data_IF_351980623523
#
_entry.id   IF_351980623523
#
_cell.length_a   1.000
_cell.length_b   1.000
_cell.length_c   1.000
_cell.angle_alpha   90.00
_cell.angle_beta   90.00
_cell.angle_gamma   90.00
#
_symmetry.space_group_name_H-M   'P 1'
#
loop_
_entity.id
_entity.type
_entity.pdbx_description
1 polymer ?
#
# COMPACT_ATOMS: atom_id res chain seq x y z
N UNK A 1 -3.46 23.54 -12.44
CA UNK A 1 -2.79 22.79 -14.27
C UNK A 1 -1.23 22.97 -13.58
N UNK A 2 -0.89 21.98 -13.00
CA UNK A 2 0.53 22.27 -12.58
C UNK A 2 1.63 21.03 -13.49
N UNK A 3 2.35 21.11 -13.47
CA UNK A 3 3.18 21.14 -14.92
C UNK A 3 3.36 19.58 -14.48
N UNK A 4 3.06 18.01 -15.42
CA UNK A 4 3.52 16.95 -15.28
C UNK A 4 4.45 16.68 -16.29
N UNK A 5 5.45 17.42 -16.28
CA UNK A 5 6.35 17.22 -16.97
C UNK A 5 7.92 17.18 -16.80
N UNK A 6 8.09 17.24 -15.14
CA UNK A 6 8.56 16.84 -14.45
C UNK A 6 8.90 15.39 -14.29
N UNK A 7 8.15 14.59 -13.58
CA UNK A 7 8.79 13.51 -13.30
C UNK A 7 8.97 11.95 -14.65
N UNK A 8 7.99 12.68 -15.62
CA UNK A 8 8.59 11.96 -17.02
C UNK A 8 10.09 12.20 -17.78
N UNK A 9 10.65 13.76 -17.55
CA UNK A 9 12.02 14.08 -17.76
C UNK A 9 13.18 13.16 -16.71
N UNK A 10 12.51 13.03 -15.53
CA UNK A 10 13.64 12.35 -14.66
C UNK A 10 13.26 10.46 -14.89
N UNK A 11 12.63 10.18 -15.43
CA UNK A 11 12.41 8.75 -15.31
C UNK A 11 13.39 8.76 -16.88
N UNK A 12 12.87 9.10 -18.10
CA UNK A 12 13.75 9.43 -19.08
C UNK A 12 15.60 9.84 -18.99
N UNK A 13 15.39 10.34 -18.00
CA UNK A 13 17.06 10.75 -17.64
C UNK A 13 17.62 9.14 -17.12
N UNK A 14 16.76 8.86 -16.06
CA UNK A 14 17.08 7.34 -15.83
C UNK A 14 17.41 6.20 -16.63
N UNK A 15 16.50 6.57 -17.30
CA UNK A 15 16.74 5.23 -18.83
C UNK A 15 17.75 5.60 -19.73
N UNK A 16 17.96 6.72 -20.02
CA UNK A 16 19.18 6.77 -20.38
C UNK A 16 20.74 7.29 -20.10
N UNK A 17 20.55 6.97 -18.92
CA UNK A 17 21.80 6.75 -17.99
C UNK A 17 22.48 5.24 -17.78
N UNK A 18 21.27 4.44 -17.89
CA UNK A 18 21.28 3.12 -17.49
C UNK A 18 21.23 2.71 -18.88
N UNK A 19 20.76 3.10 -20.23
CA UNK A 19 20.92 2.59 -21.64
C UNK A 19 22.86 2.79 -21.75
N UNK A 20 23.09 4.15 -21.72
CA UNK A 20 24.38 4.37 -21.59
C UNK A 20 25.37 3.29 -20.69
N UNK A 21 25.40 2.72 -19.80
CA UNK A 21 25.60 1.89 -18.83
C UNK A 21 25.85 0.87 -19.55
N UNK A 22 24.92 0.16 -19.90
CA UNK A 22 24.54 -0.95 -20.25
C UNK A 22 25.42 -1.17 -22.15
N UNK A 23 25.43 0.10 -22.73
CA UNK A 23 26.26 0.43 -24.30
C UNK A 23 27.41 0.39 -23.50
N UNK A 24 27.80 1.25 -22.59
CA UNK A 24 29.59 1.48 -22.18
C UNK A 24 29.80 0.08 -21.68
N UNK A 25 29.30 -0.90 -20.93
CA UNK A 25 29.22 -2.29 -20.73
C UNK A 25 29.74 -3.17 -21.72
N UNK A 26 28.81 -3.10 -23.06
CA UNK A 26 28.75 -3.61 -24.13
C UNK A 26 29.65 -3.35 -24.96
N UNK A 27 30.39 -1.95 -25.18
CA UNK A 27 31.03 -1.79 -26.35
C UNK A 27 32.37 -1.65 -25.60
N UNK A 28 32.97 -2.18 -24.65
CA UNK A 28 34.19 -2.17 -24.37
C UNK A 28 34.51 -3.90 -24.21
N UNK A 29 33.83 -4.62 -24.62
CA UNK A 29 34.34 -5.75 -25.33
C UNK A 29 34.75 -5.89 -26.41
N UNK A 30 36.03 -5.62 -26.89
CA UNK A 30 36.79 -6.65 -27.80
C UNK A 30 36.63 -8.13 -26.69
N UNK A 31 36.15 -9.00 -27.05
CA UNK A 31 36.06 -10.62 -26.75
C UNK A 31 37.79 -10.62 -26.16
N UNK A 32 37.37 -11.03 -25.27
CA UNK A 32 39.06 -11.34 -24.65
C UNK A 32 38.90 -12.90 -24.79
N UNK A 33 40.66 -13.35 -25.49
CA UNK A 33 40.43 -14.35 -26.24
C UNK A 33 40.06 -15.75 -25.57
N UNK A 34 39.69 -16.02 -24.07
CA UNK A 34 39.15 -16.48 -22.92
C UNK A 34 37.15 -16.96 -23.18
N UNK A 35 36.78 -16.00 -23.64
CA UNK A 35 35.46 -16.23 -24.15
C UNK A 35 34.46 -16.67 -24.39
N UNK A 36 35.30 -17.86 -24.86
CA UNK A 36 34.32 -19.20 -25.16
C UNK A 36 34.56 -20.34 -24.42
N UNK A 37 34.90 -19.75 -23.19
CA UNK A 37 34.45 -20.90 -21.89
C UNK A 37 34.19 -20.83 -20.53
N UNK A 38 33.61 -19.47 -20.51
CA UNK A 38 32.36 -19.28 -19.16
C UNK A 38 30.94 -18.94 -19.33
N UNK A 39 30.38 -19.32 -20.58
CA UNK A 39 28.85 -19.02 -20.83
C UNK A 39 27.89 -19.72 -19.44
N UNK A 40 28.73 -20.88 -19.26
CA UNK A 40 28.21 -22.07 -17.80
C UNK A 40 28.23 -21.20 -16.85
N UNK A 41 29.15 -19.96 -16.63
CA UNK A 41 28.93 -19.21 -15.14
C UNK A 41 27.99 -18.23 -15.17
N UNK A 42 27.66 -17.69 -16.52
CA UNK A 42 26.64 -16.73 -16.85
C UNK A 42 24.79 -17.35 -16.32
N UNK A 43 25.08 -18.42 -17.05
CA UNK A 43 23.65 -19.52 -17.41
C UNK A 43 23.64 -19.96 -15.64
N UNK A 44 24.65 -19.73 -14.77
CA UNK A 44 24.44 -20.58 -13.47
C UNK A 44 24.54 -19.25 -12.71
N UNK A 45 24.38 -18.26 -12.63
CA UNK A 45 24.23 -17.03 -11.95
C UNK A 45 23.06 -16.17 -12.01
N UNK A 46 22.45 -16.30 -13.51
CA UNK A 46 21.05 -16.13 -14.07
C UNK A 46 19.97 -16.21 -13.32
N UNK A 47 19.83 -17.89 -12.56
CA UNK A 47 18.71 -18.21 -12.05
C UNK A 47 18.99 -17.37 -10.30
N UNK A 48 20.12 -16.79 -10.08
CA UNK A 48 20.52 -16.43 -8.41
C UNK A 48 19.71 -14.84 -8.72
N UNK A 49 20.39 -14.50 -9.64
CA UNK A 49 20.13 -13.07 -9.94
C UNK A 49 18.15 -12.89 -10.41
N UNK A 50 17.72 -13.57 -10.94
CA UNK A 50 16.37 -13.45 -11.29
C UNK A 50 15.64 -13.91 -10.10
N UNK A 51 15.93 -14.62 -9.09
CA UNK A 51 15.86 -15.25 -7.87
C UNK A 51 15.26 -14.13 -6.73
N UNK A 52 16.91 -12.85 -6.59
CA UNK A 52 17.04 -12.09 -6.16
C UNK A 52 15.80 -10.65 -6.93
N UNK A 53 16.27 -10.41 -8.07
CA UNK A 53 14.94 -9.71 -8.39
C UNK A 53 13.67 -10.37 -8.39
N UNK A 54 13.20 -11.37 -8.15
CA UNK A 54 11.95 -11.37 -7.78
C UNK A 54 11.51 -11.86 -6.15
N UNK A 55 12.63 -12.09 -5.59
CA UNK A 55 12.59 -11.92 -3.82
C UNK A 55 12.65 -10.58 -3.32
N UNK A 56 13.34 -9.36 -4.24
CA UNK A 56 12.60 -8.05 -4.48
C UNK A 56 11.27 -7.35 -4.86
N UNK A 57 11.25 -7.90 -5.82
CA UNK A 57 9.88 -7.56 -6.53
C UNK A 57 8.79 -8.06 -5.37
N UNK A 58 8.86 -9.12 -4.85
CA UNK A 58 7.70 -9.83 -3.69
C UNK A 58 7.65 -8.71 -2.67
N UNK A 59 9.04 -8.72 -1.94
CA UNK A 59 9.21 -7.47 -0.95
C UNK A 59 8.47 -6.01 -1.26
N UNK A 60 8.38 -5.56 -2.51
CA UNK A 60 8.07 -4.41 -2.69
C UNK A 60 6.65 -3.84 -3.22
N UNK A 61 5.84 -4.94 -4.19
CA UNK A 61 4.51 -5.27 -4.75
C UNK A 61 4.07 -5.93 -4.15
N UNK A 62 4.00 -7.13 -2.83
CA UNK A 62 3.21 -7.91 -2.31
C UNK A 62 2.94 -8.93 -3.39
N UNK A 63 2.25 -10.13 -2.88
CA UNK A 63 2.38 -11.95 -3.21
C UNK A 63 1.14 -11.62 -3.74
N UNK A 64 1.03 -12.17 -5.20
CA UNK A 64 -0.20 -12.56 -5.85
C UNK A 64 -0.64 -14.25 -5.25
N UNK A 65 0.08 -14.60 -4.49
CA UNK A 65 -0.35 -15.91 -3.80
C UNK A 65 -1.33 -15.50 -2.72
N UNK A 66 -0.82 -14.82 -1.72
CA UNK A 66 -2.00 -14.56 -1.09
C UNK A 66 -3.47 -14.04 -1.46
N UNK A 67 -3.85 -13.81 -2.71
CA UNK A 67 -4.65 -13.25 -2.92
C UNK A 67 -5.45 -14.50 -3.38
N UNK A 68 -4.69 -16.04 -3.75
CA UNK A 68 -5.78 -17.25 -4.08
C UNK A 68 -5.81 -18.18 -2.81
N UNK A 69 -5.11 -17.49 -1.56
CA UNK A 69 -5.34 -18.67 -0.76
C UNK A 69 -6.26 -18.40 0.56
N UNK A 70 -7.26 -17.29 0.40
CA UNK A 70 -7.49 -16.84 1.28
C UNK A 70 -9.36 -17.24 0.85
N UNK A 71 -9.20 -17.98 -0.26
CA UNK A 71 -10.54 -18.68 -0.14
C UNK A 71 -10.93 -20.45 -0.31
N UNK A 72 -11.41 -20.86 0.81
CA UNK A 72 -11.49 -22.21 0.97
C UNK A 72 -13.11 -21.85 1.04
N UNK A 73 -14.06 -22.24 -0.43
CA UNK A 73 -15.20 -23.07 -0.18
C UNK A 73 -15.87 -23.23 1.19
N UNK A 74 -17.02 -22.76 1.68
CA UNK A 74 -17.60 -23.54 2.64
C UNK A 74 -18.88 -22.58 3.19
N UNK A 75 -20.29 -22.72 3.14
CA UNK A 75 -21.10 -23.67 2.46
C UNK A 75 -22.55 -22.92 1.97
N UNK A 76 -23.72 -23.58 1.19
CA UNK A 76 -24.38 -23.28 0.98
C UNK A 76 -25.67 -24.15 1.60
N UNK A 77 -25.38 -23.79 2.97
CA UNK A 77 -26.68 -24.29 3.30
C UNK A 77 -27.26 -23.80 5.09
N UNK A 78 -28.06 -23.44 5.23
CA UNK A 78 -29.11 -22.79 7.05
C UNK A 78 -29.69 -21.38 6.44
N UNK A 79 -30.53 -21.72 5.09
CA UNK A 79 -31.88 -21.53 5.88
C UNK A 79 -32.68 -22.52 6.58
N UNK A 80 -33.30 -21.91 7.68
CA UNK A 80 -34.53 -22.97 8.09
C UNK A 80 -33.59 -23.40 9.83
N UNK A 81 -33.63 -23.01 10.56
CA UNK A 81 -34.62 -22.93 12.02
C UNK A 81 -34.65 -22.19 13.18
N UNK A 82 -35.21 -21.36 13.24
CA UNK A 82 -36.16 -21.22 14.89
C UNK A 82 -36.90 -20.09 15.00
N UNK A 83 -38.50 -20.21 14.32
CA UNK A 83 -39.21 -19.09 15.06
C UNK A 83 -39.52 -19.82 16.43
N UNK A 84 -40.32 -18.90 16.99
CA UNK A 84 -40.46 -18.57 18.36
C UNK A 84 -40.34 -19.72 19.59
N UNK A 85 -39.92 -18.34 20.45
CA UNK A 85 -40.47 -18.27 21.86
C UNK A 85 -39.92 -17.23 22.88
N UNK A 86 -40.76 -16.83 22.75
CA UNK A 86 -41.40 -15.67 23.66
C UNK A 86 -40.89 -16.55 25.48
N UNK A 87 -40.52 -15.85 26.61
CA UNK A 87 -40.51 -15.98 27.84
C UNK A 87 -39.00 -14.79 28.32
N UNK A 88 -39.96 -14.43 29.50
CA UNK A 88 -39.45 -13.42 29.74
C UNK A 88 -38.45 -13.40 31.00
N UNK A 89 -37.57 -12.03 31.47
CA UNK A 89 -36.99 -12.00 32.70
C UNK A 89 -35.85 -12.83 33.25
N UNK A 90 -34.70 -12.31 33.51
CA UNK A 90 -33.84 -11.89 34.86
C UNK A 90 -33.09 -11.75 34.95
N UNK A 91 -32.10 -10.43 35.27
CA UNK A 91 -30.78 -9.88 35.24
C UNK A 91 -29.71 -10.90 35.49
N UNK A 92 -28.63 -10.30 34.96
CA UNK A 92 -27.44 -11.19 35.14
C UNK A 92 -26.73 -10.36 34.09
N UNK A 93 -25.68 -9.77 34.68
CA UNK A 93 -24.64 -8.69 34.21
C UNK A 93 -23.42 -9.70 33.26
N UNK A 94 -23.73 -9.47 31.74
CA UNK A 94 -22.70 -9.93 30.96
C UNK A 94 -22.27 -9.19 30.13
N UNK A 95 -20.53 -8.09 29.98
CA UNK A 95 -20.14 -7.28 29.44
C UNK A 95 -20.33 -7.97 28.16
N UNK A 96 -21.28 -6.82 27.10
CA UNK A 96 -21.59 -7.46 25.81
C UNK A 96 -20.34 -6.86 25.12
N UNK A 97 -20.10 -7.79 25.00
CA UNK A 97 -18.70 -7.15 23.64
C UNK A 97 -19.55 -7.84 22.51
N UNK A 98 -20.15 -6.79 22.13
CA UNK A 98 -20.77 -6.97 21.04
C UNK A 98 -20.24 -6.31 19.60
N UNK A 99 -19.56 -6.89 19.15
CA UNK A 99 -19.43 -6.17 17.87
C UNK A 99 -18.52 -5.28 17.63
N UNK A 100 -17.74 -4.72 17.47
CA UNK A 100 -17.77 -3.32 16.86
C UNK A 100 -17.87 -3.19 15.04
N UNK A 101 -18.71 -2.62 14.74
CA UNK A 101 -19.68 -3.27 13.92
C UNK A 101 -18.84 -2.04 12.63
N UNK A 102 -17.39 -2.35 12.07
CA UNK A 102 -16.99 -1.65 11.01
C UNK A 102 -18.08 -1.09 10.52
N UNK A 103 -17.46 0.55 11.15
CA UNK A 103 -17.61 1.78 10.66
C UNK A 103 -16.91 1.64 9.21
N UNK A 104 -17.66 1.90 8.58
CA UNK A 104 -16.58 1.60 6.39
C UNK A 104 -15.98 2.90 6.73
N UNK A 105 -14.42 2.17 6.76
CA UNK A 105 -13.31 2.93 6.55
C UNK A 105 -13.53 4.71 5.51
N UNK A 106 -14.56 4.63 4.85
CA UNK A 106 -14.69 5.51 3.52
C UNK A 106 -16.20 5.59 3.58
N UNK A 107 -16.84 7.01 3.37
CA UNK A 107 -18.50 7.40 2.78
C UNK A 107 -17.93 8.13 1.44
N UNK A 108 -17.97 6.97 0.56
CA UNK A 108 -17.50 7.20 -1.14
C UNK A 108 -18.73 8.28 -1.46
N UNK A 109 -20.04 8.25 -1.01
CA UNK A 109 -21.29 8.70 -1.95
C UNK A 109 -20.78 10.33 -1.25
N UNK A 110 -20.51 10.50 -0.06
CA UNK A 110 -20.04 12.21 0.51
C UNK A 110 -18.86 12.83 0.06
N UNK A 111 -17.69 11.71 0.00
CA UNK A 111 -16.63 11.83 -0.89
C UNK A 111 -16.54 12.18 -2.55
N UNK A 112 -17.44 11.89 -3.27
CA UNK A 112 -17.93 11.84 -4.65
C UNK A 112 -18.65 13.31 -4.67
N UNK A 113 -19.87 13.26 -3.83
CA UNK A 113 -20.18 15.39 -3.44
C UNK A 113 -18.96 15.87 -3.05
N UNK A 114 -18.28 16.02 -2.11
CA UNK A 114 -17.31 16.80 -1.77
C UNK A 114 -16.38 17.29 -3.25
N UNK A 115 -16.21 16.16 -3.61
CA UNK A 115 -15.38 16.96 -5.09
C UNK A 115 -15.95 16.95 -6.28
N UNK A 116 -17.11 17.45 -6.42
CA UNK A 116 -17.79 18.08 -7.37
C UNK A 116 -18.72 16.67 -8.28
N UNK A 117 -18.04 15.56 -8.17
CA UNK A 117 -18.65 14.58 -8.96
C UNK A 117 -17.87 13.71 -9.74
N UNK A 118 -18.56 12.27 -9.54
CA UNK A 118 -17.63 10.83 -10.09
C UNK A 118 -16.46 10.89 -10.64
N UNK A 119 -15.93 11.79 -11.82
CA UNK A 119 -14.95 12.45 -12.42
C UNK A 119 -13.82 12.46 -11.88
N UNK A 120 -13.99 14.06 -11.52
CA UNK A 120 -12.99 14.47 -10.43
C UNK A 120 -12.52 13.31 -9.38
N UNK A 121 -13.46 12.83 -8.16
CA UNK A 121 -13.32 11.47 -7.84
C UNK A 121 -12.60 10.52 -8.56
N UNK A 122 -12.92 10.08 -9.29
CA UNK A 122 -11.62 8.95 -10.00
C UNK A 122 -9.97 9.70 -10.09
N UNK A 123 -10.40 10.82 -10.55
CA UNK A 123 -8.89 11.26 -10.77
C UNK A 123 -8.13 11.51 -9.35
N UNK A 124 -9.17 11.89 -8.41
CA UNK A 124 -8.25 12.30 -6.93
C UNK A 124 -7.64 10.75 -6.75
N UNK A 125 -8.80 9.50 -6.41
CA UNK A 125 -8.64 8.25 -6.63
C UNK A 125 -7.10 8.18 -6.57
N UNK A 126 -7.23 7.32 -7.85
CA UNK A 126 -5.96 7.34 -9.02
C UNK A 126 -4.91 8.06 -8.33
N UNK A 127 -4.25 9.21 -8.33
CA UNK A 127 -3.64 9.84 -7.50
C UNK A 127 -3.12 9.22 -6.09
N UNK A 128 -4.78 9.06 -5.60
CA UNK A 128 -4.31 8.42 -4.19
C UNK A 128 -3.85 7.17 -3.86
N UNK A 129 -4.26 6.20 -5.25
CA UNK A 129 -3.39 5.04 -4.83
C UNK A 129 -1.94 4.96 -5.44
N UNK A 130 -1.61 6.06 -6.28
CA UNK A 130 -0.05 6.01 -6.61
C UNK A 130 0.67 6.70 -5.35
N UNK A 131 0.25 7.88 -4.76
CA UNK A 131 0.65 8.23 -3.49
C UNK A 131 1.30 7.58 -2.01
N UNK A 132 -0.13 7.17 -1.45
CA UNK A 132 -0.29 6.80 -0.66
C UNK A 132 0.88 5.14 -0.24
N UNK A 133 1.04 4.38 -0.94
CA UNK A 133 1.61 3.29 -1.07
C UNK A 133 3.29 3.74 -0.87
N UNK A 134 4.06 4.80 -1.96
CA UNK A 134 4.95 5.47 -1.60
C UNK A 134 5.06 5.89 -0.27
N UNK A 135 4.68 6.55 0.49
CA UNK A 135 4.88 7.50 1.54
C UNK A 135 4.64 6.43 2.47
N UNK A 136 3.92 5.22 2.72
CA UNK A 136 4.18 4.49 3.79
C UNK A 136 5.74 3.65 3.60
N UNK A 137 6.00 3.41 2.72
CA UNK A 137 7.16 2.79 2.05
C UNK A 137 8.12 3.87 2.69
N UNK A 138 8.26 4.86 2.27
CA UNK A 138 9.30 6.10 2.82
C UNK A 138 8.93 6.26 4.34
N UNK A 139 7.84 5.96 5.19
CA UNK A 139 7.73 6.35 6.36
C UNK A 139 8.31 4.81 7.07
N UNK A 140 8.06 3.78 6.61
CA UNK A 140 8.62 2.30 6.93
C UNK A 140 10.50 2.58 6.99
N UNK A 141 11.37 3.04 5.71
CA UNK A 141 12.82 3.18 5.62
C UNK A 141 13.02 4.33 6.67
N UNK A 142 12.38 5.32 6.37
CA UNK A 142 12.42 6.21 7.95
C UNK A 142 12.50 5.91 9.33
N UNK A 143 11.32 5.23 9.31
CA UNK A 143 11.60 4.67 10.84
C UNK A 143 12.74 3.60 11.22
N UNK A 144 12.85 2.85 10.05
CA UNK A 144 14.64 1.61 9.64
C UNK A 144 15.47 2.77 10.35
N UNK A 145 15.53 3.79 9.57
CA UNK A 145 17.23 4.78 9.15
C UNK A 145 17.17 5.57 10.53
N UNK A 146 15.94 5.85 11.07
CA UNK A 146 15.75 7.06 12.65
C UNK A 146 15.51 8.71 11.72
N UNK A 147 15.16 8.32 10.41
CA UNK A 147 14.81 10.13 9.77
C UNK A 147 13.96 10.22 10.41
N UNK A 148 14.04 11.41 11.53
CA UNK A 148 12.63 11.96 11.55
C UNK A 148 11.90 12.92 10.73
N UNK A 149 13.06 13.43 9.61
CA UNK A 149 12.17 14.69 9.18
C UNK A 149 11.42 13.70 8.15
N UNK A 150 12.13 12.61 7.45
CA UNK A 150 11.67 12.40 6.24
C UNK A 150 10.29 11.46 6.86
N UNK A 151 10.37 10.90 7.95
CA UNK A 151 9.19 10.27 8.94
C UNK A 151 8.34 10.96 9.05
N UNK A 152 8.38 12.45 9.48
CA UNK A 152 7.32 13.56 9.59
C UNK A 152 6.90 13.90 8.16
N UNK A 153 7.46 14.07 7.16
CA UNK A 153 7.17 14.46 6.35
C UNK A 153 6.43 13.34 5.29
N UNK A 154 6.64 11.95 5.73
CA UNK A 154 5.90 10.80 4.45
C UNK A 154 5.04 10.75 5.81
N UNK A 155 4.42 10.94 6.84
CA UNK A 155 2.95 10.79 7.71
C UNK A 155 2.24 11.93 7.25
N UNK A 156 2.99 13.20 7.01
CA UNK A 156 1.92 14.49 6.66
C UNK A 156 1.56 14.38 5.46
N UNK A 157 2.73 13.72 4.40
CA UNK A 157 1.94 13.72 3.03
C UNK A 157 0.39 12.28 3.21
N UNK A 158 0.50 11.55 3.80
CA UNK A 158 -0.37 10.46 3.83
C UNK A 158 -1.74 10.96 4.48
N UNK A 159 -1.88 11.79 5.58
CA UNK A 159 -2.71 12.81 5.89
C UNK A 159 -3.58 13.85 5.56
N UNK A 160 -2.59 14.38 4.51
CA UNK A 160 -3.28 15.10 3.73
C UNK A 160 -3.90 14.63 2.24
N UNK A 161 -3.39 13.44 1.95
CA UNK A 161 -3.77 12.84 0.67
C UNK A 161 -5.64 12.25 1.21
N UNK A 162 -5.16 11.46 2.47
CA UNK A 162 -6.47 10.73 3.28
C UNK A 162 -7.48 11.98 3.19
N UNK A 163 -7.59 13.28 3.93
CA UNK A 163 -8.17 14.07 4.23
C UNK A 163 -8.59 14.74 2.63
N UNK A 164 -7.89 14.79 1.34
CA UNK A 164 -8.64 15.09 0.20
C UNK A 164 -9.77 13.90 0.06
N UNK A 165 -9.58 12.91 0.18
CA UNK A 165 -10.81 11.94 -0.22
C UNK A 165 -11.37 11.02 0.47
N UNK A 166 -11.65 12.00 1.82
CA UNK A 166 -12.60 11.98 3.08
C UNK A 166 -11.99 10.21 4.05
N UNK A 167 -10.90 9.75 3.62
CA UNK A 167 -10.33 8.61 4.77
C UNK A 167 -9.70 8.96 5.95
N UNK A 168 -10.74 9.32 6.56
CA UNK A 168 -10.81 9.99 7.61
C UNK A 168 -9.65 8.66 9.00
N UNK A 169 -10.44 7.50 9.26
CA UNK A 169 -9.53 6.92 10.06
C UNK A 169 -8.21 6.45 9.56
N UNK A 170 -7.61 6.49 8.50
CA UNK A 170 -6.34 6.81 7.88
C UNK A 170 -5.67 8.01 8.03
N UNK A 171 -6.68 9.44 8.18
CA UNK A 171 -6.03 10.40 8.16
C UNK A 171 -5.55 10.72 9.52
N UNK A 172 -6.08 10.25 10.49
CA UNK A 172 -6.35 9.83 11.73
C UNK A 172 -5.10 10.00 12.13
N UNK A 173 -4.90 8.12 12.09
CA UNK A 173 -3.51 7.79 12.38
C UNK A 173 -2.89 8.25 11.82
N UNK A 174 -2.48 8.46 10.87
CA UNK A 174 -1.50 9.42 10.04
C UNK A 174 -1.37 10.83 10.60
N UNK A 175 -1.97 11.95 11.47
CA UNK A 175 -1.98 12.50 12.15
C UNK A 175 -1.08 12.31 13.36
N UNK A 176 -2.00 11.40 13.80
CA UNK A 176 -1.03 10.96 15.54
C UNK A 176 0.47 10.49 15.00
N UNK A 177 0.45 9.72 14.15
CA UNK A 177 2.25 9.43 13.94
C UNK A 177 2.95 10.44 13.46
N UNK A 178 2.73 11.73 12.75
CA UNK A 178 3.18 13.17 12.13
C UNK A 178 3.80 13.77 13.52
N UNK A 179 2.52 13.87 14.50
CA UNK A 179 2.67 14.27 16.02
C UNK A 179 3.93 13.39 16.84
N UNK A 180 3.79 12.34 16.63
CA UNK A 180 4.68 11.45 17.31
C UNK A 180 6.23 11.53 16.40
N UNK A 181 6.39 11.90 15.38
CA UNK A 181 7.58 12.02 14.78
C UNK A 181 7.89 13.27 14.77
N UNK A 182 7.32 14.13 14.94
CA UNK A 182 7.45 15.65 15.27
C UNK A 182 8.22 15.82 16.49
N UNK A 183 7.70 15.43 17.52
CA UNK A 183 8.38 15.24 18.75
C UNK A 183 9.61 14.08 19.02
N UNK A 184 10.31 13.56 18.28
CA UNK A 184 11.26 12.37 17.85
C UNK A 184 10.61 11.34 18.69
N UNK A 185 9.71 11.05 18.47
CA UNK A 185 9.02 9.40 19.16
C UNK A 185 9.06 8.75 18.37
N UNK A 186 9.79 8.36 17.56
CA UNK A 186 9.47 7.06 16.14
C UNK A 186 9.44 5.73 16.77
N UNK A 187 9.71 5.50 17.82
CA UNK A 187 9.43 3.72 18.48
C UNK A 187 7.86 3.81 18.63
N UNK A 188 6.72 4.87 19.05
CA UNK A 188 5.27 4.61 18.83
C UNK A 188 5.06 4.09 17.38
N UNK A 189 5.65 5.55 16.34
CA UNK A 189 4.94 5.12 15.00
C UNK A 189 5.52 3.84 14.20
N UNK A 190 6.25 3.08 14.61
CA UNK A 190 6.69 1.67 14.79
C UNK A 190 5.32 0.81 14.77
N UNK A 191 4.96 1.07 16.21
CA UNK A 191 3.83 0.30 16.64
C UNK A 191 2.25 0.52 15.74
N UNK A 192 2.50 2.57 14.98
CA UNK A 192 1.17 2.54 14.29
C UNK A 192 1.36 2.33 12.96
N UNK A 193 2.59 2.11 12.00
CA UNK A 193 2.71 1.72 10.56
C UNK A 193 1.97 0.54 10.20
N UNK A 194 1.89 -0.58 11.07
CA UNK A 194 0.85 -2.11 10.38
C UNK A 194 -0.33 -1.58 10.50
N UNK A 195 -0.99 -0.54 11.15
CA UNK A 195 -2.42 -0.50 11.57
C UNK A 195 -2.30 0.50 10.16
N UNK A 196 -1.76 1.85 9.48
CA UNK A 196 -2.14 2.76 8.92
C UNK A 196 -1.74 1.61 7.46
N UNK A 197 -1.04 0.89 7.29
CA UNK A 197 -1.33 -0.07 6.06
C UNK A 197 -2.06 -1.07 6.00
N UNK A 198 -3.07 -1.46 7.34
CA UNK A 198 -4.23 -2.48 7.17
C UNK A 198 -5.06 -1.63 6.94
N UNK A 199 -5.43 0.06 7.72
CA UNK A 199 -6.17 0.72 6.94
C UNK A 199 -6.54 1.24 5.61
N UNK A 200 -5.13 1.31 5.26
CA UNK A 200 -5.53 1.81 3.75
C UNK A 200 -5.67 0.47 2.98
N UNK A 201 -4.94 -0.49 2.81
CA UNK A 201 -5.78 -1.96 2.28
C UNK A 201 -7.06 -1.91 2.26
N UNK A 202 -7.76 -1.71 3.35
CA UNK A 202 -9.59 -1.82 3.77
C UNK A 202 -10.09 -0.34 2.83
N UNK A 203 -9.55 0.80 2.76
CA UNK A 203 -9.60 1.27 1.80
C UNK A 203 -9.76 1.12 0.47
N UNK A 204 -8.85 0.77 0.21
CA UNK A 204 -8.75 0.63 -1.31
C UNK A 204 -9.21 -0.67 -1.57
N UNK A 205 -9.47 -1.58 -0.97
CA UNK A 205 -10.56 -2.42 -1.67
C UNK A 205 -11.68 -2.09 -1.59
N UNK A 206 -12.58 -1.12 -0.69
CA UNK A 206 -14.03 -0.43 -0.39
C UNK A 206 -13.79 0.08 -2.07
N UNK A 207 -12.96 1.35 -2.26
CA UNK A 207 -12.94 1.97 -3.42
C UNK A 207 -13.04 0.97 -4.57
N UNK A 208 -12.15 -0.20 -4.75
CA UNK A 208 -11.88 -1.17 -5.57
C UNK A 208 -13.55 -1.57 -5.86
N UNK A 209 -14.21 -2.58 -4.69
CA UNK A 209 -16.08 -2.87 -4.77
C UNK A 209 -16.91 -1.58 -5.68
N UNK A 210 -16.56 -0.59 -4.85
CA UNK A 210 -17.40 0.79 -5.27
C UNK A 210 -16.90 0.50 -6.82
N UNK A 211 -16.31 0.70 -7.32
CA UNK A 211 -15.97 0.85 -8.89
C UNK A 211 -16.55 0.01 -9.92
N UNK A 212 -16.11 -1.38 -9.30
CA UNK A 212 -16.94 -2.43 -9.99
C UNK A 212 -18.16 -2.89 -9.81
N UNK A 213 -19.21 -2.54 -8.91
CA UNK A 213 -20.72 -2.36 -8.77
C UNK A 213 -21.02 -0.98 -9.82
#
# INVERSE_FOLDING_TARGET
>A
MYPRKRHISMMLVSLLILAAMLANMLGSLDPPAWASRDLLGYLLLMPLMLGLALQYYWMFNGSPLTAALVFPELDDSLMEQHSARDFGATSGESCNVESRSAAPAMDIPASIERMGGREIWEEIIDAWFEEVPVNLTDLASALETEDQELATRSAHSIKGTSAEILAEELRRISAEAEELCRAGRLGPVVDLLPEMQRIFAETQKRIEEFRAG
#
